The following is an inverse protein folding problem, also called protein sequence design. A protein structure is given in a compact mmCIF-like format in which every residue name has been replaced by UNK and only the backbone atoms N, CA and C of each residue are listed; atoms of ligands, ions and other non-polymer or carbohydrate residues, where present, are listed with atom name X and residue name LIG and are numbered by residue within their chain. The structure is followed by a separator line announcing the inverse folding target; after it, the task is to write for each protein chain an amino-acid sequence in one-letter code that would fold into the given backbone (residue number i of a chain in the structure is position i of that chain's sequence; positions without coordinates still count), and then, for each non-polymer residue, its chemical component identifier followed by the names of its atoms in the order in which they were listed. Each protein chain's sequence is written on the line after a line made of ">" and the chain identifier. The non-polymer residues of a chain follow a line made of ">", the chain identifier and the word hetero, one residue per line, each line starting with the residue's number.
data_IF_440272288389
#
_entry.id   IF_440272288389
#
_cell.length_a   1.000
_cell.length_b   1.000
_cell.length_c   1.000
_cell.angle_alpha   90.00
_cell.angle_beta   90.00
_cell.angle_gamma   90.00
#
_symmetry.space_group_name_H-M   'P 1'
#
loop_
_entity.id
_entity.type
_entity.pdbx_description
1 polymer ?
#
# COMPACT_ATOMS: atom_id res chain seq x y z
N UNK A 1 -43.51 -16.13 33.78
CA UNK A 1 -43.56 -17.82 33.45
C UNK A 1 -42.83 -17.52 31.70
N UNK A 2 -41.95 -17.40 31.38
CA UNK A 2 -40.70 -18.42 31.25
C UNK A 2 -41.38 -19.53 30.42
N UNK A 3 -41.57 -19.52 29.41
CA UNK A 3 -41.65 -21.18 28.55
C UNK A 3 -40.19 -20.39 27.76
N UNK A 4 -39.26 -21.28 27.74
CA UNK A 4 -37.86 -21.65 26.74
C UNK A 4 -38.26 -22.77 26.03
N UNK A 5 -38.46 -22.48 24.79
CA UNK A 5 -37.48 -23.37 23.62
C UNK A 5 -38.10 -22.92 22.23
N UNK A 6 -36.65 -22.92 21.55
CA UNK A 6 -35.62 -23.67 21.10
C UNK A 6 -34.20 -23.59 20.31
N UNK A 7 -33.28 -23.77 20.99
CA UNK A 7 -31.91 -23.49 20.32
C UNK A 7 -32.09 -23.44 18.59
N UNK A 8 -31.94 -22.02 18.26
CA UNK A 8 -31.54 -22.12 16.50
C UNK A 8 -29.68 -21.96 17.22
N UNK A 9 -28.80 -22.68 17.85
CA UNK A 9 -28.00 -23.11 17.72
C UNK A 9 -27.73 -24.21 16.13
N UNK A 10 -26.60 -23.76 15.23
CA UNK A 10 -26.22 -24.86 14.26
C UNK A 10 -26.77 -24.31 12.78
N UNK A 11 -26.08 -22.66 12.92
CA UNK A 11 -25.89 -22.42 11.40
C UNK A 11 -25.07 -21.45 11.57
N UNK A 12 -23.40 -21.53 11.41
CA UNK A 12 -22.77 -21.96 10.92
C UNK A 12 -21.59 -21.90 11.10
N UNK A 13 -20.80 -23.15 11.86
CA UNK A 13 -19.85 -23.18 12.24
C UNK A 13 -18.45 -23.98 10.71
N UNK A 14 -19.26 -23.48 9.77
CA UNK A 14 -18.41 -23.69 8.54
C UNK A 14 -18.20 -22.14 7.59
N UNK A 15 -17.46 -21.58 8.11
CA UNK A 15 -16.49 -20.35 7.12
C UNK A 15 -14.85 -20.03 7.69
N UNK A 16 -14.77 -20.96 7.99
CA UNK A 16 -13.13 -21.09 8.00
C UNK A 16 -12.87 -20.75 6.65
N UNK A 17 -12.97 -20.25 5.98
CA UNK A 17 -12.31 -19.27 4.58
C UNK A 17 -12.47 -17.50 4.67
N UNK A 18 -11.51 -17.02 4.18
CA UNK A 18 -11.33 -15.40 3.76
C UNK A 18 -12.07 -15.43 2.53
N UNK A 19 -13.38 -14.30 2.55
CA UNK A 19 -13.82 -13.94 1.11
C UNK A 19 -12.92 -13.49 0.40
N UNK A 20 -13.54 -13.36 -0.99
CA UNK A 20 -12.70 -12.90 -2.40
C UNK A 20 -12.24 -11.23 -1.73
N UNK A 21 -12.87 -10.59 -0.97
CA UNK A 21 -12.95 -9.12 -1.15
C UNK A 21 -11.90 -8.91 0.48
N UNK A 22 -12.01 -10.05 1.50
CA UNK A 22 -11.09 -10.27 2.42
C UNK A 22 -9.52 -10.25 1.88
N UNK A 23 -9.36 -11.12 0.92
CA UNK A 23 -7.60 -11.14 0.31
C UNK A 23 -7.05 -11.13 -0.41
N UNK A 24 -8.53 -9.89 -1.16
CA UNK A 24 -7.94 -8.80 -1.83
C UNK A 24 -7.31 -7.58 -1.12
N UNK A 25 -8.22 -7.23 -0.02
CA UNK A 25 -7.88 -6.47 0.87
C UNK A 25 -6.20 -6.98 2.02
N UNK A 26 -6.32 -7.84 2.50
CA UNK A 26 -5.16 -8.97 3.01
C UNK A 26 -3.80 -8.12 1.88
N UNK A 27 -3.97 -9.01 0.64
CA UNK A 27 -2.81 -8.87 -0.68
C UNK A 27 -2.83 -7.10 -0.61
N UNK A 28 -3.30 -6.18 -0.92
CA UNK A 28 -3.32 -5.04 -0.68
C UNK A 28 -2.56 -4.08 0.68
N UNK A 29 -3.19 -4.84 1.60
CA UNK A 29 -1.98 -4.08 2.87
C UNK A 29 -1.08 -4.68 2.68
N UNK A 30 -0.39 -6.04 2.17
CA UNK A 30 0.66 -6.69 1.77
C UNK A 30 1.46 -5.75 1.07
N UNK A 31 0.61 -5.83 -0.08
CA UNK A 31 1.80 -4.75 -1.00
C UNK A 31 2.03 -3.48 -1.28
N UNK A 32 0.91 -2.97 0.32
CA UNK A 32 1.25 -1.33 0.20
C UNK A 32 2.17 -1.62 1.37
N UNK A 33 2.63 -2.25 2.11
CA UNK A 33 3.86 -2.55 3.12
C UNK A 33 4.98 -3.14 2.75
N UNK A 34 5.07 -3.57 1.42
CA UNK A 34 6.18 -3.75 0.48
C UNK A 34 6.44 -2.74 0.35
N UNK A 35 5.52 -1.66 -0.56
CA UNK A 35 5.69 -1.21 -1.07
C UNK A 35 6.57 0.00 -0.86
N UNK A 36 6.21 0.51 0.80
CA UNK A 36 6.75 1.32 1.99
C UNK A 36 8.14 0.64 2.09
N UNK A 37 8.23 -0.47 2.52
CA UNK A 37 9.71 -1.07 2.62
C UNK A 37 10.63 -0.62 1.51
N UNK A 38 10.31 -0.75 -0.10
CA UNK A 38 11.24 -0.56 -0.75
C UNK A 38 11.48 1.19 -1.05
N UNK A 39 10.71 1.58 -0.63
CA UNK A 39 10.66 3.15 -0.57
C UNK A 39 11.67 4.00 0.47
N UNK A 40 11.68 3.14 1.16
CA UNK A 40 12.34 3.38 2.73
C UNK A 40 13.72 3.23 2.13
N UNK A 41 13.95 1.98 1.29
CA UNK A 41 15.64 1.63 1.07
C UNK A 41 16.21 2.43 -0.45
N UNK A 42 14.93 3.81 -0.35
CA UNK A 42 15.27 4.97 -2.15
C UNK A 42 15.86 6.31 -0.88
N UNK A 43 15.77 6.21 0.30
CA UNK A 43 15.73 7.98 0.56
C UNK A 43 16.66 7.80 1.70
N UNK A 44 17.55 8.63 2.31
CA UNK A 44 18.59 9.07 2.91
C UNK A 44 18.42 8.79 4.41
N UNK A 45 16.50 8.98 5.38
CA UNK A 45 16.72 8.75 6.29
C UNK A 45 15.39 7.83 6.35
N UNK A 46 15.45 6.33 6.68
CA UNK A 46 14.23 5.01 6.39
C UNK A 46 13.72 5.32 7.18
N UNK A 47 13.95 5.78 8.81
CA UNK A 47 13.33 6.11 9.84
C UNK A 47 12.64 6.55 9.99
N UNK A 48 12.76 8.17 9.16
CA UNK A 48 11.95 9.00 9.40
C UNK A 48 10.87 9.64 8.25
N UNK A 49 10.97 8.50 7.01
CA UNK A 49 9.94 9.10 5.90
C UNK A 49 8.66 8.46 6.46
N UNK A 50 7.83 9.51 5.76
CA UNK A 50 6.42 9.85 6.65
C UNK A 50 5.68 9.46 5.13
N UNK A 51 4.85 8.54 5.07
CA UNK A 51 3.58 7.91 4.07
C UNK A 51 2.28 8.56 4.00
N UNK A 52 1.64 8.68 3.20
CA UNK A 52 0.24 8.98 2.70
C UNK A 52 -0.15 8.19 1.84
N UNK A 53 -1.76 8.44 1.60
CA UNK A 53 -2.41 8.31 0.45
C UNK A 53 -1.67 7.02 -0.71
N UNK A 54 -1.38 5.87 0.20
CA UNK A 54 -1.24 4.43 -0.24
C UNK A 54 -2.25 3.90 -0.76
N UNK A 55 -1.98 3.42 -1.91
CA UNK A 55 -2.94 1.97 -2.54
C UNK A 55 -2.40 1.49 -3.14
N UNK A 56 -3.17 0.22 -3.96
CA UNK A 56 -2.37 -0.58 -4.79
C UNK A 56 -3.36 -0.36 -6.21
N UNK A 57 -2.61 -0.09 -7.34
CA UNK A 57 -2.89 0.87 -8.97
C UNK A 57 -3.68 -0.95 -9.39
N UNK A 58 -3.97 -0.42 -10.54
CA UNK A 58 -4.50 -0.99 -11.36
C UNK A 58 -4.09 -1.73 -11.94
N UNK A 59 -2.37 -1.76 -11.96
CA UNK A 59 -0.88 -2.37 -12.28
C UNK A 59 -0.62 -3.05 -11.11
N UNK A 60 -1.22 -3.34 -9.90
CA UNK A 60 -0.37 -4.01 -8.75
C UNK A 60 0.83 -3.65 -8.32
N UNK A 61 0.78 -1.89 -8.85
CA UNK A 61 1.83 -1.84 -7.73
C UNK A 61 1.65 -1.23 -6.60
N UNK A 62 2.30 -1.31 -5.55
CA UNK A 62 2.01 0.14 -4.83
C UNK A 62 2.31 1.13 -4.70
N UNK A 63 1.32 2.12 -4.99
CA UNK A 63 1.59 3.62 -5.54
C UNK A 63 1.34 4.49 -3.92
N UNK A 64 1.56 5.63 -3.93
CA UNK A 64 1.67 7.01 -3.12
C UNK A 64 2.41 7.90 -2.99
N UNK A 65 2.59 8.37 -1.74
CA UNK A 65 3.37 10.12 -1.43
C UNK A 65 4.20 9.57 0.11
N UNK A 66 5.12 9.59 -0.40
CA UNK A 66 6.21 9.89 0.45
C UNK A 66 6.87 11.23 0.96
N UNK A 67 7.02 11.78 2.15
CA UNK A 67 7.57 12.91 2.43
C UNK A 67 9.27 12.20 3.36
N UNK A 68 10.60 12.54 2.48
CA UNK A 68 11.78 12.36 3.38
C UNK A 68 12.46 13.50 3.40
N UNK A 69 13.41 13.27 4.15
CA UNK A 69 14.72 14.45 4.34
C UNK A 69 15.72 14.07 3.12
N UNK A 70 15.93 15.37 3.04
CA UNK A 70 17.14 16.04 2.02
C UNK A 70 18.66 15.95 2.98
N UNK A 71 19.65 15.88 2.46
CA UNK A 71 20.60 15.81 2.89
C UNK A 71 21.45 16.54 3.85
N UNK A 72 20.33 17.87 3.88
CA UNK A 72 20.47 19.29 5.04
C UNK A 72 19.70 18.47 6.15
N UNK A 73 19.23 17.76 6.48
CA UNK A 73 18.13 17.01 7.40
C UNK A 73 16.27 18.06 7.16
N UNK A 74 16.10 18.58 5.93
CA UNK A 74 14.99 19.53 5.70
C UNK A 74 14.02 18.28 5.15
N UNK A 75 12.50 17.99 5.56
CA UNK A 75 11.84 17.93 4.60
C UNK A 75 11.35 18.19 3.40
N UNK A 76 11.47 17.43 2.20
CA UNK A 76 11.63 18.87 0.70
C UNK A 76 9.85 18.34 0.56
N UNK A 77 8.99 18.08 1.36
CA UNK A 77 7.34 17.53 0.82
C UNK A 77 7.20 16.42 0.21
N UNK A 78 5.89 15.88 0.46
CA UNK A 78 5.37 14.74 -0.13
C UNK A 78 5.14 14.52 -1.61
N UNK A 79 6.31 13.57 -1.95
CA UNK A 79 6.18 13.22 -3.82
C UNK A 79 5.56 11.44 -3.67
N UNK A 80 5.07 11.95 -5.13
CA UNK A 80 4.61 9.82 -5.17
C UNK A 80 5.52 9.20 -5.73
N UNK A 81 5.30 8.21 -5.44
CA UNK A 81 6.11 7.02 -5.46
C UNK A 81 5.33 5.82 -6.08
N UNK A 82 6.49 4.57 -6.95
CA UNK A 82 5.67 4.06 -7.43
C UNK A 82 6.41 2.50 -7.06
N UNK A 83 6.11 1.50 -6.39
CA UNK A 83 6.90 0.40 -6.11
C UNK A 83 6.02 -0.83 -6.54
N UNK A 84 6.41 -2.10 -7.39
CA UNK A 84 6.30 -3.14 -8.07
C UNK A 84 7.30 -4.27 -7.68
N UNK A 85 8.25 -3.70 -7.38
CA UNK A 85 9.40 -5.29 -6.55
C UNK A 85 10.59 -3.52 -6.09
N UNK A 86 11.30 -4.19 -5.41
CA UNK A 86 12.47 -3.67 -4.49
C UNK A 86 13.42 -2.58 -5.77
N UNK A 87 13.86 -3.44 -6.71
CA UNK A 87 14.40 -2.85 -8.09
C UNK A 87 14.20 -1.95 -8.80
N UNK A 88 12.40 -2.22 -9.16
CA UNK A 88 11.20 -1.49 -9.73
C UNK A 88 10.41 -0.39 -8.77
N UNK A 89 11.24 0.60 -8.07
CA UNK A 89 10.52 1.43 -6.89
C UNK A 89 11.35 2.28 -7.62
N UNK A 90 10.26 3.19 -7.95
CA UNK A 90 10.54 4.74 -8.24
C UNK A 90 9.85 5.89 -7.78
N UNK A 91 10.52 7.42 -7.66
CA UNK A 91 10.30 8.20 -6.74
C UNK A 91 10.08 9.39 -7.76
N UNK A 92 9.32 10.03 -7.86
CA UNK A 92 8.94 11.40 -9.07
C UNK A 92 10.12 12.30 -8.78
N UNK A 93 10.74 12.55 -7.64
CA UNK A 93 11.95 13.33 -8.12
C UNK A 93 12.95 12.62 -8.61
N UNK A 94 13.12 10.96 -8.86
CA UNK A 94 14.28 10.42 -9.26
C UNK A 94 14.46 10.50 -11.24
N UNK A 95 13.03 10.43 -11.25
CA UNK A 95 13.54 10.65 -13.24
C UNK A 95 12.40 11.74 -13.77
N UNK A 96 12.28 11.88 -14.92
CA UNK A 96 12.04 13.19 -15.79
C UNK A 96 9.88 12.83 -15.25
N UNK A 97 9.88 14.20 -15.48
CA UNK A 97 8.13 14.03 -15.07
C UNK A 97 7.32 13.00 -15.85
N UNK A 98 7.95 13.42 -17.42
CA UNK A 98 7.15 12.68 -18.70
C UNK A 98 6.96 11.05 -18.21
N UNK A 99 8.37 10.73 -17.68
CA UNK A 99 8.50 9.14 -17.64
C UNK A 99 7.68 8.97 -16.51
N UNK A 100 7.93 9.52 -15.35
CA UNK A 100 6.77 9.19 -14.15
C UNK A 100 5.57 9.08 -14.14
N UNK A 101 4.55 10.00 -14.93
CA UNK A 101 3.47 10.01 -15.38
C UNK A 101 3.34 9.15 -16.23
N UNK A 102 3.91 8.53 -17.34
CA UNK A 102 3.44 7.65 -17.81
C UNK A 102 3.36 5.85 -17.37
N UNK A 103 4.36 5.65 -16.07
CA UNK A 103 3.74 4.78 -15.12
C UNK A 103 2.93 5.10 -14.30
N UNK A 104 3.07 5.92 -13.82
CA UNK A 104 1.73 6.37 -13.11
C UNK A 104 0.63 6.27 -13.55
N UNK A 105 0.36 6.46 -14.68
CA UNK A 105 -1.09 6.19 -15.49
C UNK A 105 -1.42 4.38 -15.88
N UNK A 106 0.01 3.34 -16.03
CA UNK A 106 -0.18 2.50 -15.87
C UNK A 106 -0.12 1.61 -15.02
N UNK A 107 0.31 1.78 -13.97
CA UNK A 107 0.63 0.86 -12.92
C UNK A 107 -0.32 1.69 -11.47
N UNK A 108 -0.74 2.94 -11.57
CA UNK A 108 -1.41 3.72 -10.34
C UNK A 108 -2.94 3.81 -10.74
N UNK A 109 -3.11 4.83 -11.91
CA UNK A 109 -4.73 5.00 -12.35
C UNK A 109 -4.79 3.48 -13.17
#
# INVERSE_FOLDING_TARGET
>A
MRLAITIIGLLALAACGKTAEQKLHEENVTLTALGEKYVREKVLDPGQAQFRNQFVGKGGGACGEVNAKDAFGGYIGYQRYISVARDLTLLAQDVSPAEFEAQWQQLCR
#
